data_IF_912501423283
#
_entry.id   IF_912501423283
#
_cell.length_a   1.000
_cell.length_b   1.000
_cell.length_c   1.000
_cell.angle_alpha   90.00
_cell.angle_beta   90.00
_cell.angle_gamma   90.00
#
_symmetry.space_group_name_H-M   'P 1'
#
loop_
_entity.id
_entity.type
_entity.pdbx_description
1 polymer ?
#
# COMPACT_ATOMS: atom_id res chain seq x y z
N UNK A 1 25.73 -46.96 1.76
CA UNK A 1 25.70 -45.73 0.93
C UNK A 1 26.67 -44.21 1.31
N UNK A 2 28.50 -44.49 0.56
CA UNK A 2 29.13 -43.49 1.09
C UNK A 2 28.72 -42.22 1.01
N UNK A 3 28.20 -41.12 2.18
CA UNK A 3 27.94 -39.97 1.90
C UNK A 3 28.60 -39.51 1.17
N UNK A 4 28.87 -38.20 0.41
CA UNK A 4 29.23 -37.31 -0.43
C UNK A 4 30.52 -36.18 0.74
N UNK A 5 31.79 -36.56 0.35
CA UNK A 5 33.02 -35.56 1.28
C UNK A 5 32.34 -34.44 1.07
N UNK A 6 32.71 -33.72 2.57
CA UNK A 6 32.01 -32.14 2.76
C UNK A 6 32.83 -31.85 1.63
N UNK A 7 32.28 -30.10 0.86
CA UNK A 7 33.34 -29.63 0.34
C UNK A 7 34.24 -28.86 1.20
N UNK A 8 35.12 -28.74 0.45
CA UNK A 8 36.24 -27.82 1.01
C UNK A 8 36.90 -26.86 0.07
N UNK A 9 37.74 -25.93 0.67
CA UNK A 9 38.30 -24.79 0.21
C UNK A 9 39.63 -25.65 -1.28
N UNK A 10 39.62 -25.73 -2.50
CA UNK A 10 40.91 -25.98 -2.97
C UNK A 10 40.12 -27.68 -4.30
N UNK A 11 38.84 -28.06 -3.74
CA UNK A 11 38.43 -29.03 -4.18
C UNK A 11 38.86 -29.41 -5.85
N UNK A 12 39.20 -30.04 -6.10
CA UNK A 12 39.35 -30.43 -8.02
C UNK A 12 37.78 -30.30 -8.36
N UNK A 13 36.71 -30.56 -8.09
CA UNK A 13 35.76 -30.49 -9.25
C UNK A 13 35.58 -29.00 -9.57
N UNK A 14 36.18 -28.05 -8.97
CA UNK A 14 36.40 -26.59 -9.37
C UNK A 14 37.75 -26.36 -9.94
N UNK A 15 38.22 -25.45 -11.50
CA UNK A 15 39.20 -25.30 -11.84
C UNK A 15 40.13 -24.55 -10.81
N UNK A 16 41.29 -24.56 -10.94
CA UNK A 16 42.28 -23.90 -10.57
C UNK A 16 41.68 -21.95 -10.46
N UNK A 17 41.76 -21.91 -11.49
CA UNK A 17 41.59 -20.41 -11.88
C UNK A 17 39.99 -19.96 -11.32
N UNK A 18 39.30 -20.74 -10.50
CA UNK A 18 38.57 -20.44 -9.91
C UNK A 18 38.70 -19.60 -8.57
N UNK A 19 39.57 -21.12 -7.82
CA UNK A 19 40.26 -20.87 -6.55
C UNK A 19 40.73 -19.60 -6.31
N UNK A 20 41.77 -19.42 -7.18
CA UNK A 20 42.58 -18.02 -7.60
C UNK A 20 41.32 -16.97 -7.10
N UNK A 21 40.61 -16.60 -7.20
CA UNK A 21 39.33 -15.54 -7.34
C UNK A 21 38.46 -15.58 -5.88
N UNK A 22 38.79 -16.78 -4.94
CA UNK A 22 38.46 -16.69 -3.94
C UNK A 22 39.62 -16.49 -2.51
N UNK A 23 38.97 -15.77 -1.76
CA UNK A 23 39.92 -15.66 -0.31
C UNK A 23 38.60 -15.63 0.39
N UNK A 24 39.59 -16.96 1.32
CA UNK A 24 38.75 -17.58 2.90
C UNK A 24 39.17 -16.30 3.97
N UNK A 25 37.43 -16.32 4.76
CA UNK A 25 37.58 -15.54 5.59
C UNK A 25 37.23 -15.85 6.96
N UNK A 26 37.51 -15.43 7.76
CA UNK A 26 37.84 -15.52 9.67
C UNK A 26 36.23 -16.37 9.57
N UNK A 27 35.19 -15.66 9.38
CA UNK A 27 33.95 -16.18 9.39
C UNK A 27 33.08 -17.42 8.62
N UNK A 28 34.40 -18.40 7.46
CA UNK A 28 34.37 -19.70 6.90
C UNK A 28 33.65 -19.04 5.73
N UNK A 29 33.17 -17.84 5.32
CA UNK A 29 33.03 -17.53 3.99
C UNK A 29 34.27 -17.08 2.91
N UNK A 30 33.57 -18.38 1.58
CA UNK A 30 34.66 -18.33 0.49
C UNK A 30 34.05 -16.73 -0.57
N UNK A 31 35.09 -15.18 -0.02
CA UNK A 31 35.12 -14.10 -0.16
C UNK A 31 35.17 -13.97 -2.05
N UNK A 32 34.20 -13.83 -2.97
CA UNK A 32 34.57 -13.73 -4.14
C UNK A 32 35.41 -12.70 -4.56
N UNK A 33 36.29 -12.32 -4.84
CA UNK A 33 37.30 -10.99 -5.40
C UNK A 33 37.48 -10.55 -6.69
N UNK A 34 36.87 -11.41 -7.67
CA UNK A 34 36.61 -11.06 -9.30
C UNK A 34 35.00 -10.41 -9.54
N UNK A 35 34.97 -10.02 -10.61
CA UNK A 35 33.96 -9.30 -11.17
C UNK A 35 32.24 -9.72 -10.65
N UNK A 36 31.32 -9.17 -10.30
CA UNK A 36 30.36 -9.07 -9.91
C UNK A 36 29.21 -8.61 -10.94
N UNK A 37 27.88 -8.71 -10.64
CA UNK A 37 26.66 -8.61 -11.15
C UNK A 37 26.68 -7.16 -10.42
N UNK A 38 25.93 -6.19 -10.95
CA UNK A 38 25.21 -5.18 -10.07
C UNK A 38 24.61 -5.32 -9.27
N UNK A 39 24.08 -5.97 -8.72
CA UNK A 39 23.38 -6.94 -8.01
C UNK A 39 24.57 -7.42 -6.62
N UNK A 40 25.49 -7.38 -6.79
CA UNK A 40 26.39 -8.40 -6.36
C UNK A 40 26.61 -9.96 -5.69
N UNK A 41 25.89 -10.33 -7.38
CA UNK A 41 26.65 -11.85 -7.56
C UNK A 41 28.00 -12.38 -8.30
N UNK A 42 29.03 -13.09 -7.78
CA UNK A 42 29.70 -13.12 -8.42
C UNK A 42 29.57 -14.06 -9.56
N UNK A 43 30.61 -13.82 -10.83
CA UNK A 43 30.17 -14.48 -12.12
C UNK A 43 31.65 -15.10 -12.42
N UNK A 44 31.52 -16.10 -13.26
CA UNK A 44 32.39 -16.49 -13.66
C UNK A 44 32.12 -17.83 -14.73
N UNK A 45 33.24 -17.56 -15.61
CA UNK A 45 33.39 -18.23 -16.96
C UNK A 45 33.01 -19.84 -16.79
N UNK A 46 32.71 -20.71 -17.14
CA UNK A 46 32.65 -21.92 -17.05
C UNK A 46 32.13 -22.36 -18.25
N UNK A 47 32.97 -23.91 -18.85
CA UNK A 47 32.76 -24.08 -20.38
C UNK A 47 32.32 -23.26 -21.16
N UNK A 48 32.78 -21.89 -21.34
CA UNK A 48 32.67 -20.89 -22.51
C UNK A 48 31.50 -20.14 -22.07
N UNK A 49 30.70 -20.55 -21.30
CA UNK A 49 29.71 -19.72 -20.80
C UNK A 49 29.77 -19.00 -19.46
N UNK A 50 29.10 -18.12 -19.29
CA UNK A 50 28.76 -17.01 -18.03
C UNK A 50 28.21 -17.46 -16.89
N UNK A 51 28.59 -18.09 -16.07
CA UNK A 51 28.05 -19.16 -15.01
C UNK A 51 27.91 -17.87 -13.70
N UNK A 52 26.95 -18.02 -12.72
CA UNK A 52 26.83 -17.31 -11.15
C UNK A 52 27.95 -18.15 -10.00
N UNK A 53 28.99 -17.81 -9.85
CA UNK A 53 29.68 -18.64 -9.37
C UNK A 53 29.88 -19.17 -8.05
N UNK A 54 28.64 -18.62 -7.63
CA UNK A 54 27.52 -19.19 -6.37
C UNK A 54 26.95 -20.55 -6.83
N UNK A 55 26.45 -20.67 -7.81
CA UNK A 55 25.28 -21.53 -8.33
C UNK A 55 26.40 -22.77 -8.62
N UNK A 56 27.05 -21.99 -9.43
CA UNK A 56 28.56 -23.38 -9.92
C UNK A 56 29.35 -24.17 -8.81
N UNK A 57 29.58 -23.32 -7.86
CA UNK A 57 30.11 -23.97 -6.52
C UNK A 57 29.18 -24.72 -5.71
N UNK A 58 27.91 -24.73 -5.84
CA UNK A 58 27.18 -25.22 -4.99
C UNK A 58 26.53 -27.05 -5.82
N UNK A 59 26.45 -26.34 -6.93
CA UNK A 59 25.93 -27.53 -8.49
C UNK A 59 27.26 -28.45 -8.00
N UNK A 60 28.76 -27.92 -7.93
CA UNK A 60 29.36 -29.13 -8.64
C UNK A 60 30.24 -29.81 -7.18
N UNK A 61 30.16 -28.88 -6.01
CA UNK A 61 30.60 -29.57 -4.53
C UNK A 61 29.68 -29.94 -3.57
N UNK A 62 28.71 -30.10 -4.15
CA UNK A 62 27.38 -30.18 -3.14
C UNK A 62 26.42 -30.95 -3.78
N UNK A 63 25.08 -30.53 -4.41
CA UNK A 63 24.00 -31.37 -5.67
C UNK A 63 23.89 -30.18 -6.65
N UNK A 64 22.98 -31.14 -7.63
CA UNK A 64 22.19 -30.03 -8.17
C UNK A 64 21.25 -29.24 -8.03
N UNK A 65 21.44 -28.06 -8.14
CA UNK A 65 20.52 -27.42 -7.65
C UNK A 65 18.70 -27.82 -8.10
N UNK A 66 17.64 -28.12 -7.15
CA UNK A 66 16.42 -28.47 -7.34
C UNK A 66 15.64 -27.49 -8.70
N UNK A 67 14.86 -27.84 -9.43
CA UNK A 67 14.38 -26.71 -10.44
C UNK A 67 12.99 -25.97 -9.50
N UNK A 68 13.16 -24.99 -9.62
CA UNK A 68 12.49 -24.05 -9.29
C UNK A 68 12.62 -23.30 -7.91
N UNK A 69 13.79 -24.15 -7.33
CA UNK A 69 14.71 -23.59 -5.88
C UNK A 69 15.88 -22.24 -6.35
N UNK A 70 16.11 -20.98 -5.43
CA UNK A 70 16.80 -20.19 -5.36
C UNK A 70 18.09 -20.49 -4.48
N UNK A 71 19.16 -20.46 -4.33
CA UNK A 71 19.36 -20.47 -3.21
C UNK A 71 19.72 -18.89 -2.67
N UNK A 72 19.95 -19.61 -1.12
CA UNK A 72 19.56 -18.03 0.02
C UNK A 72 21.05 -18.34 0.28
N UNK A 73 21.69 -17.21 0.86
CA UNK A 73 23.15 -17.19 1.38
C UNK A 73 22.72 -16.81 2.66
N UNK A 74 22.97 -18.27 3.46
CA UNK A 74 22.68 -18.11 5.39
C UNK A 74 23.86 -17.24 5.48
N UNK A 75 24.70 -16.88 5.65
CA UNK A 75 25.88 -15.83 5.40
C UNK A 75 25.67 -14.46 5.26
N UNK A 76 24.61 -14.38 4.58
CA UNK A 76 23.56 -12.60 4.36
C UNK A 76 24.78 -12.08 3.40
N UNK A 77 25.67 -12.58 2.65
CA UNK A 77 26.99 -12.10 2.31
C UNK A 77 26.85 -12.75 0.53
N UNK A 78 26.51 -11.90 -0.50
CA UNK A 78 26.18 -12.25 -2.00
C UNK A 78 27.29 -12.59 -2.34
N UNK A 79 28.56 -12.65 -1.84
CA UNK A 79 30.02 -12.59 -2.74
C UNK A 79 30.49 -13.80 -2.12
N UNK A 80 29.79 -14.30 -1.14
CA UNK A 80 30.26 -15.64 -0.90
C UNK A 80 29.84 -16.57 -1.93
N UNK A 81 30.95 -18.03 -2.23
CA UNK A 81 30.80 -19.03 -2.93
C UNK A 81 31.17 -20.18 -2.10
N UNK A 82 30.72 -20.38 -0.70
CA UNK A 82 30.98 -21.18 -0.01
C UNK A 82 29.00 -22.24 -0.27
N UNK A 83 29.77 -23.10 -0.61
CA UNK A 83 28.53 -24.16 -0.78
C UNK A 83 27.86 -24.48 0.24
N UNK A 84 28.74 -24.40 1.64
CA UNK A 84 28.05 -24.77 3.14
C UNK A 84 27.26 -23.39 3.47
N UNK A 85 27.30 -22.28 2.93
CA UNK A 85 26.77 -21.10 3.43
C UNK A 85 25.63 -20.97 2.09
N UNK A 86 24.91 -22.14 1.66
CA UNK A 86 23.91 -21.53 0.76
C UNK A 86 22.93 -22.52 0.82
N UNK A 87 21.74 -22.06 0.90
CA UNK A 87 20.43 -23.46 1.27
C UNK A 87 19.90 -23.19 0.11
N UNK A 88 19.37 -24.13 -0.78
CA UNK A 88 18.13 -24.09 -1.64
C UNK A 88 16.67 -23.85 -1.60
N UNK A 89 16.19 -22.51 -1.56
CA UNK A 89 14.94 -22.36 -0.82
C UNK A 89 13.97 -21.96 -2.32
N UNK A 90 12.19 -22.01 -1.86
CA UNK A 90 11.95 -21.24 -2.55
C UNK A 90 11.91 -19.82 -2.56
N UNK A 91 11.12 -18.92 -3.84
CA UNK A 91 11.55 -17.78 -4.31
C UNK A 91 10.62 -16.73 -2.87
N UNK A 92 9.47 -17.75 -2.72
CA UNK A 92 8.53 -16.91 -1.33
C UNK A 92 9.84 -17.07 0.12
N UNK A 93 10.52 -18.00 -0.11
CA UNK A 93 11.06 -18.02 1.66
C UNK A 93 11.91 -17.20 1.50
N UNK A 94 12.85 -17.01 0.28
CA UNK A 94 13.93 -16.23 -0.27
C UNK A 94 13.93 -14.85 0.07
N UNK A 95 12.37 -14.10 -0.29
CA UNK A 95 11.90 -13.03 -0.12
C UNK A 95 11.19 -12.88 1.14
N UNK A 96 10.75 -13.85 2.26
CA UNK A 96 10.13 -13.56 3.70
C UNK A 96 11.79 -13.58 4.39
N UNK A 97 12.94 -13.90 3.81
CA UNK A 97 14.01 -13.58 4.98
C UNK A 97 14.86 -12.83 4.60
N UNK A 98 13.98 -11.92 3.50
CA UNK A 98 15.02 -10.67 3.02
C UNK A 98 14.36 -9.32 4.19
N UNK A 99 14.79 -8.20 3.41
CA UNK A 99 14.46 -7.24 4.52
C UNK A 99 12.95 -6.34 3.17
N UNK A 100 12.44 -7.14 2.29
CA UNK A 100 11.57 -6.44 1.25
C UNK A 100 10.16 -5.95 2.34
N UNK A 101 9.75 -4.81 1.76
CA UNK A 101 8.29 -4.66 2.09
C UNK A 101 7.29 -5.26 2.61
N UNK A 102 7.38 -7.05 1.80
CA UNK A 102 6.39 -8.33 1.40
C UNK A 102 7.05 -8.61 2.88
N UNK A 103 8.48 -8.52 3.28
CA UNK A 103 8.88 -9.54 4.45
C UNK A 103 8.37 -8.58 5.67
N UNK A 104 8.64 -7.49 5.84
CA UNK A 104 8.16 -6.77 6.98
C UNK A 104 6.61 -7.03 6.98
N UNK A 105 5.85 -6.46 6.19
CA UNK A 105 4.54 -6.88 6.07
C UNK A 105 4.37 -8.34 6.43
N UNK A 106 4.65 -9.30 6.48
CA UNK A 106 4.53 -10.73 6.91
C UNK A 106 4.87 -10.83 8.61
N UNK A 107 5.71 -9.88 8.87
CA UNK A 107 6.08 -10.24 10.30
C UNK A 107 5.29 -9.15 11.03
N UNK A 108 4.64 -8.20 10.68
CA UNK A 108 3.99 -7.09 11.51
C UNK A 108 2.99 -8.13 12.41
N UNK A 109 2.71 -7.28 13.28
CA UNK A 109 2.05 -8.17 14.73
C UNK A 109 0.90 -6.83 14.25
N UNK A 110 0.86 -5.73 14.02
CA UNK A 110 -0.34 -4.58 14.17
C UNK A 110 -0.80 -4.12 12.93
N UNK A 111 -1.62 -3.52 12.86
CA UNK A 111 -2.01 -2.70 11.70
C UNK A 111 -1.49 -1.29 11.73
N UNK A 112 -1.71 -0.41 10.73
CA UNK A 112 -0.95 1.05 11.39
C UNK A 112 -2.17 1.75 12.24
N UNK A 113 -3.12 1.41 12.36
CA UNK A 113 -3.77 1.78 13.37
C UNK A 113 -3.54 1.19 15.05
N UNK A 114 -2.59 0.41 15.08
CA UNK A 114 -2.38 -0.09 16.38
C UNK A 114 -3.37 -1.68 16.89
N UNK A 115 -4.29 -1.42 15.86
CA UNK A 115 -4.76 -3.17 16.20
C UNK A 115 -3.95 -4.14 16.06
N UNK A 116 -3.80 -5.00 17.05
CA UNK A 116 -3.22 -6.29 16.46
C UNK A 116 -3.78 -7.41 15.42
N UNK A 117 -3.11 -8.01 14.73
CA UNK A 117 -3.57 -9.07 13.82
C UNK A 117 -3.52 -10.62 14.43
N UNK A 118 -4.90 -10.67 15.35
CA UNK A 118 -5.24 -12.03 15.43
C UNK A 118 -6.24 -12.85 14.27
N UNK A 119 -6.58 -14.01 14.67
CA UNK A 119 -7.49 -14.63 13.36
C UNK A 119 -8.68 -13.90 13.19
N UNK A 120 -9.06 -13.50 14.76
CA UNK A 120 -10.23 -13.13 14.53
C UNK A 120 -10.66 -11.86 13.97
N UNK A 121 -9.68 -10.65 14.68
CA UNK A 121 -9.09 -9.41 13.74
C UNK A 121 -8.40 -9.18 12.45
N UNK A 122 -8.25 -10.10 11.56
CA UNK A 122 -7.42 -10.14 10.59
C UNK A 122 -8.51 -10.78 9.16
N UNK A 123 -8.51 -10.10 8.28
CA UNK A 123 -9.08 -11.09 7.12
C UNK A 123 -7.61 -10.88 6.03
N UNK A 124 -7.66 -12.05 4.79
CA UNK A 124 -7.02 -11.95 3.85
C UNK A 124 -7.84 -10.99 2.43
N UNK A 125 -7.37 -9.90 1.81
CA UNK A 125 -7.91 -9.18 0.67
C UNK A 125 -7.13 -8.77 -0.25
N UNK A 126 -7.37 -9.17 -1.32
CA UNK A 126 -6.69 -9.20 -2.54
C UNK A 126 -5.02 -9.33 -2.34
N UNK A 127 -4.86 -10.52 -1.59
CA UNK A 127 -3.50 -11.18 -0.84
C UNK A 127 -2.41 -10.33 0.28
N UNK A 128 -3.14 -9.13 0.90
CA UNK A 128 -3.00 -8.66 1.94
C UNK A 128 -3.70 -8.90 2.94
N UNK A 129 -3.42 -8.55 4.06
CA UNK A 129 -4.08 -8.82 5.61
C UNK A 129 -4.46 -7.33 6.05
N UNK A 130 -5.70 -7.61 6.15
CA UNK A 130 -6.63 -6.33 6.64
C UNK A 130 -7.61 -6.46 7.76
N UNK A 131 -7.10 -4.79 8.78
CA UNK A 131 -7.75 -5.56 9.98
C UNK A 131 -9.15 -5.07 9.84
N UNK A 132 -9.95 -5.72 10.68
CA UNK A 132 -11.32 -5.96 10.99
C UNK A 132 -11.60 -5.48 11.65
N UNK A 133 -11.06 -4.63 13.14
CA UNK A 133 -11.53 -3.53 13.61
C UNK A 133 -11.34 -2.16 12.71
N UNK A 134 -10.30 -1.62 12.39
CA UNK A 134 -10.21 -0.51 11.57
C UNK A 134 -11.89 -0.07 10.06
N UNK A 135 -11.89 -1.61 9.91
CA UNK A 135 -13.14 -1.75 8.66
C UNK A 135 -14.22 -1.36 9.37
N UNK A 136 -14.57 -1.88 10.34
CA UNK A 136 -15.70 -1.63 12.03
C UNK A 136 -15.84 -0.08 12.13
N UNK A 137 -14.68 0.64 12.26
CA UNK A 137 -14.71 1.67 13.41
C UNK A 137 -14.89 2.70 11.64
N UNK A 138 -14.86 2.29 10.31
CA UNK A 138 -15.06 3.29 8.99
C UNK A 138 -16.79 2.98 9.31
N UNK A 139 -17.17 1.93 9.53
CA UNK A 139 -18.44 1.37 9.10
C UNK A 139 -19.22 2.50 9.78
N UNK A 140 -18.52 2.41 11.56
CA UNK A 140 -19.08 3.10 12.67
C UNK A 140 -19.24 4.37 12.47
N UNK A 141 -18.14 5.04 11.60
CA UNK A 141 -18.39 6.64 11.31
C UNK A 141 -19.18 6.90 10.10
N UNK A 142 -19.16 6.27 9.13
CA UNK A 142 -20.25 6.27 8.01
C UNK A 142 -21.97 6.14 8.36
N UNK A 143 -21.60 5.45 9.18
CA UNK A 143 -23.20 5.29 9.67
C UNK A 143 -23.43 6.49 10.34
N UNK A 144 -22.92 6.51 11.27
CA UNK A 144 -23.01 8.48 11.98
C UNK A 144 -23.19 9.58 11.28
N UNK A 145 -22.50 9.48 10.02
CA UNK A 145 -22.60 10.20 9.17
C UNK A 145 -23.81 10.50 7.98
N UNK A 146 -24.17 9.54 7.75
CA UNK A 146 -25.67 9.22 6.81
C UNK A 146 -26.75 9.46 7.96
N UNK A 147 -26.17 8.78 8.96
CA UNK A 147 -27.57 9.66 10.08
C UNK A 147 -27.41 11.22 10.52
N UNK A 148 -26.63 11.68 10.38
CA UNK A 148 -26.53 13.51 10.63
C UNK A 148 -26.66 14.18 9.10
N UNK A 149 -26.74 13.38 7.90
CA UNK A 149 -26.99 13.84 6.96
C UNK A 149 -28.25 13.73 6.75
N UNK A 150 -29.20 12.95 7.13
CA UNK A 150 -30.43 12.73 6.86
C UNK A 150 -31.72 13.79 7.83
N UNK A 151 -30.74 13.63 9.34
CA UNK A 151 -31.20 15.06 10.07
C UNK A 151 -31.27 16.31 9.58
N UNK A 152 -30.10 16.73 8.62
CA UNK A 152 -30.05 18.17 8.36
C UNK A 152 -30.96 18.26 6.94
N UNK A 153 -31.21 16.63 6.19
CA UNK A 153 -31.73 16.93 5.09
C UNK A 153 -33.41 16.95 5.26
N UNK A 154 -33.76 16.03 6.64
CA UNK A 154 -35.39 16.86 7.11
C UNK A 154 -34.82 17.78 7.79
N UNK A 155 -34.43 18.57 8.34
CA UNK A 155 -34.35 20.25 8.93
C UNK A 155 -34.60 21.48 7.62
N UNK A 156 -34.20 20.69 6.09
CA UNK A 156 -34.05 21.86 5.23
C UNK A 156 -34.93 21.59 4.64
N UNK A 157 -35.82 20.29 4.49
CA UNK A 157 -37.11 19.97 4.26
C UNK A 157 -38.02 20.71 4.67
N UNK A 158 -38.03 20.79 6.02
CA UNK A 158 -38.91 21.48 7.27
C UNK A 158 -39.30 23.30 6.98
N UNK A 159 -37.72 23.82 6.63
CA UNK A 159 -37.10 25.43 6.19
C UNK A 159 -37.90 25.20 5.15
N UNK A 160 -37.34 24.83 3.94
CA UNK A 160 -38.39 25.06 2.74
C UNK A 160 -39.75 25.17 2.64
N UNK A 161 -40.30 24.06 3.52
CA UNK A 161 -42.00 24.06 3.38
C UNK A 161 -42.27 25.34 3.98
N UNK A 162 -41.72 25.65 5.16
CA UNK A 162 -41.87 26.81 5.85
C UNK A 162 -41.93 28.30 5.19
N UNK A 163 -41.00 28.40 4.22
CA UNK A 163 -40.79 29.62 3.59
C UNK A 163 -41.36 29.72 2.46
N UNK A 164 -42.33 28.40 1.62
CA UNK A 164 -42.94 28.22 0.76
C UNK A 164 -44.59 29.05 1.41
N UNK A 165 -44.43 28.11 2.24
CA UNK A 165 -45.91 29.05 3.94
C UNK A 165 -45.82 30.22 3.85
N UNK A 166 -44.62 30.46 4.03
CA UNK A 166 -44.74 32.18 4.71
C UNK A 166 -44.86 33.26 2.78
N UNK A 167 -44.43 32.33 1.82
CA UNK A 167 -44.74 32.79 0.58
C UNK A 167 -46.28 32.91 -0.46
N UNK A 168 -46.93 31.99 0.64
CA UNK A 168 -48.00 31.65 -0.32
C UNK A 168 -49.17 32.64 1.03
N UNK A 169 -48.71 33.23 2.02
CA UNK A 169 -48.88 34.23 3.15
C UNK A 169 -49.38 35.43 2.64
N UNK A 170 -48.35 35.38 1.48
CA UNK A 170 -48.02 36.84 1.37
C UNK A 170 -49.42 37.11 -0.15
N UNK A 171 -50.68 37.81 0.30
CA UNK A 171 -51.64 37.51 -0.75
C UNK A 171 -51.86 38.68 -1.74
N UNK A 172 -52.37 38.76 -2.69
CA UNK A 172 -52.24 40.02 -3.53
C UNK A 172 -52.87 41.21 -3.14
N UNK A 173 -53.22 41.49 -1.73
CA UNK A 173 -53.74 42.36 -1.17
C UNK A 173 -52.91 43.82 -0.86
N UNK A 174 -51.67 43.42 -0.79
CA UNK A 174 -50.35 44.44 -0.64
C UNK A 174 -50.31 45.30 -2.07
N UNK A 175 -50.58 44.38 -3.35
CA UNK A 175 -50.73 45.21 -4.61
C UNK A 175 -52.03 46.15 -4.22
N UNK A 176 -53.41 45.84 -4.18
CA UNK A 176 -54.42 46.39 -4.14
C UNK A 176 -54.45 47.76 -2.96
N UNK A 177 -54.23 47.41 -2.00
CA UNK A 177 -53.95 48.55 -1.00
C UNK A 177 -52.96 49.57 -1.31
N UNK A 178 -51.63 49.18 -2.05
CA UNK A 178 -51.06 50.61 -2.09
C UNK A 178 -51.28 50.94 -3.34
N UNK A 179 -52.14 50.46 -4.49
CA UNK A 179 -52.71 51.07 -5.90
C UNK A 179 -53.74 51.64 -5.32
N UNK A 180 -54.90 51.60 -4.14
CA UNK A 180 -55.70 52.14 -3.97
C UNK A 180 -55.22 53.60 -3.21
N UNK A 181 -54.17 53.52 -1.93
CA UNK A 181 -53.56 54.62 -1.80
C UNK A 181 -52.70 55.35 -2.75
N UNK A 182 -52.05 55.01 -3.63
CA UNK A 182 -52.10 55.82 -4.38
C UNK A 182 -53.07 56.31 -5.77
N UNK A 183 -54.02 55.63 -5.79
CA UNK A 183 -55.12 56.65 -6.57
C UNK A 183 -56.14 57.46 -5.57
N UNK A 184 -55.79 57.01 -4.17
CA UNK A 184 -56.50 58.29 -3.21
C UNK A 184 -55.53 59.85 -3.74
N UNK A 185 -54.42 59.25 -3.50
CA UNK A 185 -53.30 60.44 -3.54
C UNK A 185 -53.42 60.88 -4.40
N UNK A 186 -53.62 60.71 -5.61
CA UNK A 186 -53.82 61.37 -7.26
C UNK A 186 -55.09 61.92 -7.40
N UNK A 187 -56.40 61.48 -6.50
CA UNK A 187 -57.37 62.26 -6.76
C UNK A 187 -57.60 63.35 -5.79
N UNK A 188 -57.03 63.11 -4.64
CA UNK A 188 -56.49 64.39 -3.78
C UNK A 188 -55.71 65.56 -4.45
N UNK A 189 -54.70 65.45 -5.03
CA UNK A 189 -53.70 66.10 -5.72
C UNK A 189 -54.35 66.77 -7.06
N UNK A 190 -55.48 66.22 -7.88
CA UNK A 190 -56.64 67.03 -8.81
C UNK A 190 -57.17 67.23 -7.93
N UNK A 191 -58.07 67.32 -7.17
CA UNK A 191 -59.33 68.03 -6.67
C UNK A 191 -59.21 69.31 -6.34
N UNK A 192 -57.85 69.79 -5.67
CA UNK A 192 -57.60 71.62 -5.18
C UNK A 192 -56.98 72.39 -6.09
N UNK A 193 -57.38 72.09 -7.22
CA UNK A 193 -57.21 73.44 -8.20
C UNK A 193 -58.13 74.27 -9.18
N UNK A 194 -59.48 73.72 -8.47
CA UNK A 194 -60.68 74.53 -8.98
C UNK A 194 -61.75 75.75 -7.82
N UNK A 195 -61.06 75.88 -6.87
CA UNK A 195 -61.48 77.08 -5.74
C UNK A 195 -60.57 78.43 -5.24
N UNK A 196 -59.68 78.93 -6.31
CA UNK A 196 -59.50 80.12 -5.66
C UNK A 196 -59.19 80.97 -7.06
N UNK A 197 -60.36 80.83 -7.97
CA UNK A 197 -60.87 81.95 -8.58
C UNK A 197 -62.39 82.55 -8.47
N UNK A 198 -62.23 83.25 -7.35
CA UNK A 198 -62.99 84.53 -7.42
C UNK A 198 -62.80 85.62 -6.35
#
# INVERSE_FOLDING_TARGET
MSQPTPAQFGDDRLPVRFWKKVNVQPGGCWQWTAVRTQDGYPKFRYDGEMARAHRLSYALLRSAIPAGLALDHLCRNRACVNPAHLEPVTSRENTLRGDSGVARNATKTHCENGHEFTPENTRMYRGSRVCRECRRQVGREQKHLRWRVSELNDAIAKAVTALREMQALEPDHIKAAQLYEIELRLRHAAGTQDEVAA
#
